data_IF_771729021162
#
_entry.id   IF_771729021162
#
_cell.length_a   1.000
_cell.length_b   1.000
_cell.length_c   1.000
_cell.angle_alpha   90.00
_cell.angle_beta   90.00
_cell.angle_gamma   90.00
#
_symmetry.space_group_name_H-M   'P 1'
#
loop_
_entity.id
_entity.type
_entity.pdbx_description
1 polymer ?
#
# COMPACT_ATOMS: atom_id res chain seq x y z
N UNK A 1 8.56 5.39 -0.24
CA UNK A 1 7.97 5.15 1.17
C UNK A 1 6.95 6.07 1.87
N UNK A 2 7.57 6.98 2.39
CA UNK A 2 6.45 8.14 2.93
C UNK A 2 5.16 8.38 2.46
N UNK A 3 5.33 8.66 1.07
CA UNK A 3 3.69 8.78 0.58
C UNK A 3 3.01 7.56 0.44
N UNK A 4 3.57 6.41 1.02
CA UNK A 4 3.19 4.87 0.53
C UNK A 4 2.15 4.36 1.87
N UNK A 5 3.26 4.95 2.75
CA UNK A 5 2.61 5.26 4.31
C UNK A 5 1.43 6.16 4.64
N UNK A 6 1.42 7.16 3.55
CA UNK A 6 0.03 8.58 4.10
C UNK A 6 -1.03 7.51 3.72
N UNK A 7 -0.97 7.33 2.43
CA UNK A 7 -1.80 6.61 1.28
C UNK A 7 -2.33 5.35 1.95
N UNK A 8 -1.57 4.08 2.60
CA UNK A 8 -2.28 3.25 3.31
C UNK A 8 -2.93 3.44 4.90
N UNK A 9 -2.07 4.96 5.50
CA UNK A 9 -2.95 4.86 6.69
C UNK A 9 -4.24 5.98 6.41
N UNK A 10 -4.27 6.53 5.46
CA UNK A 10 -5.19 7.57 5.73
C UNK A 10 -6.40 7.45 4.09
N UNK A 11 -5.97 6.64 3.14
CA UNK A 11 -6.82 6.29 1.78
C UNK A 11 -7.55 5.17 2.17
N UNK A 12 -7.36 4.53 2.74
CA UNK A 12 -8.75 3.07 3.05
C UNK A 12 -9.98 4.54 3.80
N UNK A 13 -9.42 4.88 5.10
CA UNK A 13 -10.72 5.61 5.60
C UNK A 13 -11.63 6.77 4.67
N UNK A 14 -10.60 7.07 3.78
CA UNK A 14 -11.34 8.06 2.88
C UNK A 14 -11.57 7.67 1.59
N UNK A 15 -11.63 6.26 1.39
CA UNK A 15 -12.02 5.88 -0.33
C UNK A 15 -13.54 6.16 -0.55
N UNK A 16 -13.96 5.93 0.33
CA UNK A 16 -15.53 5.92 0.34
C UNK A 16 -16.31 7.39 0.03
N UNK A 17 -15.09 8.55 0.88
CA UNK A 17 -15.94 9.93 0.92
C UNK A 17 -15.38 10.23 -0.43
N UNK A 18 -14.22 9.80 -0.88
CA UNK A 18 -14.06 10.20 -2.37
C UNK A 18 -14.46 9.86 -3.96
N UNK A 19 -14.79 8.45 -2.86
CA UNK A 19 -15.71 8.00 -4.38
C UNK A 19 -17.03 8.75 -4.48
N UNK A 20 -17.49 9.04 -3.29
CA UNK A 20 -19.00 9.61 -3.62
C UNK A 20 -18.53 10.84 -3.43
N UNK A 21 -17.70 11.20 -3.49
CA UNK A 21 -17.52 13.40 -3.67
C UNK A 21 -17.31 13.10 -5.27
N UNK A 22 -16.49 12.53 -5.73
CA UNK A 22 -16.27 12.32 -7.27
C UNK A 22 -17.15 11.72 -8.46
N UNK A 23 -17.63 10.38 -8.10
CA UNK A 23 -18.30 9.86 -8.83
C UNK A 23 -19.86 9.58 -8.20
N UNK A 24 -20.30 9.90 -7.17
CA UNK A 24 -21.65 9.68 -6.63
C UNK A 24 -21.89 8.17 -5.54
N UNK A 25 -23.01 8.56 -5.31
CA UNK A 25 -23.67 7.24 -4.41
C UNK A 25 -23.52 5.70 -4.93
N UNK A 26 -23.91 5.71 -6.43
CA UNK A 26 -23.86 4.82 -7.29
C UNK A 26 -22.52 3.63 -7.52
N UNK A 27 -21.34 4.69 -7.32
CA UNK A 27 -20.02 3.50 -7.42
C UNK A 27 -19.43 3.57 -6.22
N UNK A 28 -19.48 4.85 -4.75
CA UNK A 28 -19.19 4.77 -3.76
C UNK A 28 -19.96 2.99 -3.03
N UNK A 29 -20.79 3.08 -2.99
CA UNK A 29 -22.10 2.18 -2.27
C UNK A 29 -21.59 0.70 -2.96
N UNK A 30 -20.98 0.99 -4.44
CA UNK A 30 -20.64 -0.64 -5.36
C UNK A 30 -19.48 -1.48 -4.79
N UNK A 31 -18.63 -1.86 -5.75
CA UNK A 31 -17.32 -2.81 -5.35
C UNK A 31 -16.47 -1.78 -5.30
N UNK A 32 -16.60 -0.65 -6.25
CA UNK A 32 -15.15 0.62 -6.48
C UNK A 32 -14.75 1.14 -4.84
N UNK A 33 -15.40 1.17 -4.18
CA UNK A 33 -14.94 1.51 -2.12
C UNK A 33 -14.21 0.21 -2.06
N UNK A 34 -14.21 -0.86 -2.37
CA UNK A 34 -13.49 -2.26 -1.80
C UNK A 34 -11.99 -2.17 -2.78
N UNK A 35 -12.63 -2.01 -4.06
CA UNK A 35 -10.98 -2.05 -4.71
C UNK A 35 -10.16 -0.72 -4.56
N UNK A 36 -10.48 0.57 -4.47
CA UNK A 36 -9.86 1.77 -3.81
C UNK A 36 -8.83 1.25 -2.72
N UNK A 37 -9.88 0.80 -1.59
CA UNK A 37 -9.36 0.36 -0.55
C UNK A 37 -7.77 -0.68 -0.24
N UNK A 38 -8.35 -1.46 -1.05
CA UNK A 38 -7.15 -2.53 -1.63
C UNK A 38 -5.93 -1.72 -2.08
N UNK A 39 -5.85 -0.85 -3.27
CA UNK A 39 -5.43 -0.48 -4.05
C UNK A 39 -4.37 0.36 -3.09
N UNK A 40 -4.51 1.20 -1.99
CA UNK A 40 -4.34 1.78 -1.15
C UNK A 40 -3.23 1.27 -0.32
N UNK A 41 -3.34 -0.39 0.14
CA UNK A 41 -2.75 -1.06 0.43
C UNK A 41 -1.95 -1.36 -0.47
N UNK A 42 -2.06 -1.93 -1.89
CA UNK A 42 -1.16 -2.63 -2.27
C UNK A 42 -0.26 -0.91 -2.94
N UNK A 43 -0.18 -0.26 -2.77
CA UNK A 43 0.58 1.19 -2.60
C UNK A 43 1.85 1.29 -2.03
N UNK A 44 1.55 0.45 -0.68
CA UNK A 44 2.76 0.76 0.26
C UNK A 44 4.35 -0.80 -0.91
N UNK A 45 3.68 -2.18 -0.63
CA UNK A 45 4.02 -2.76 -1.66
C UNK A 45 4.62 -2.35 -2.74
N UNK A 46 4.30 -1.52 -3.86
CA UNK A 46 4.53 -1.20 -4.68
C UNK A 46 5.86 -0.51 -4.26
N UNK A 47 5.69 0.71 -3.17
CA UNK A 47 6.71 1.61 -2.63
C UNK A 47 7.69 0.77 -2.24
N UNK A 48 7.79 0.02 -1.36
CA UNK A 48 9.08 -1.01 -0.95
C UNK A 48 9.44 -1.96 -2.38
N UNK A 49 8.77 -2.54 -3.47
CA UNK A 49 9.47 -3.03 -4.16
C UNK A 49 10.38 -1.95 -5.06
N UNK A 50 9.75 -1.09 -5.18
CA UNK A 50 10.46 0.03 -6.20
C UNK A 50 12.04 0.52 -5.55
N UNK A 51 11.86 0.65 -4.15
CA UNK A 51 13.47 0.93 -3.69
C UNK A 51 14.50 -0.35 -3.62
N UNK A 52 14.00 -1.46 -3.06
CA UNK A 52 14.08 -2.70 -3.00
C UNK A 52 15.16 -3.10 -4.41
N UNK A 53 14.47 -2.92 -5.25
CA UNK A 53 15.29 -3.07 -6.72
C UNK A 53 16.00 -2.23 -7.35
N UNK A 54 15.67 -0.94 -7.12
CA UNK A 54 16.42 0.54 -7.01
C UNK A 54 17.67 -0.09 -6.77
N UNK A 55 17.91 -0.50 -5.19
CA UNK A 55 19.37 -0.66 -4.68
C UNK A 55 19.91 -2.23 -5.18
N UNK A 56 19.30 -2.86 -5.64
CA UNK A 56 19.58 -4.22 -6.00
C UNK A 56 20.28 -4.08 -7.41
N UNK A 57 20.14 -3.08 -8.41
CA UNK A 57 20.36 -3.16 -9.55
C UNK A 57 21.51 -1.70 -9.12
N UNK A 58 21.49 -0.70 -8.05
CA UNK A 58 22.21 -0.30 -8.41
C UNK A 58 23.70 -0.50 -7.56
N UNK A 59 24.11 -1.98 -7.06
CA UNK A 59 25.07 -2.15 -6.20
C UNK A 59 25.26 -3.65 -6.89
N UNK A 60 24.27 -4.43 -7.88
CA UNK A 60 24.72 -5.48 -8.31
C UNK A 60 25.98 -5.89 -9.92
N UNK A 61 26.63 -6.57 -9.60
CA UNK A 61 27.35 -6.89 -10.71
C UNK A 61 26.48 -8.04 -12.07
N UNK A 62 27.26 -7.40 -12.92
CA UNK A 62 26.24 -7.87 -14.34
C UNK A 62 25.64 -9.55 -14.34
N UNK A 63 26.78 -9.94 -13.74
CA UNK A 63 26.35 -12.03 -13.42
C UNK A 63 25.30 -11.75 -12.10
N UNK A 64 25.21 -10.87 -11.20
CA UNK A 64 24.13 -11.07 -10.18
C UNK A 64 22.96 -10.57 -11.00
N UNK A 65 23.51 -9.58 -11.85
CA UNK A 65 22.22 -8.67 -12.12
C UNK A 65 21.48 -9.56 -13.06
N UNK A 66 21.85 -10.54 -14.52
CA UNK A 66 21.44 -11.61 -15.43
C UNK A 66 20.82 -12.44 -14.25
N UNK A 67 21.53 -13.37 -12.97
CA UNK A 67 20.77 -14.23 -12.24
C UNK A 67 19.69 -13.24 -11.73
N UNK A 68 19.46 -12.38 -11.18
CA UNK A 68 18.41 -11.53 -10.60
C UNK A 68 17.08 -11.70 -11.92
N UNK A 69 17.74 -11.01 -13.10
CA UNK A 69 16.53 -10.83 -14.14
C UNK A 69 16.04 -12.38 -14.40
N UNK A 70 16.48 -13.38 -13.78
CA UNK A 70 15.94 -14.69 -14.30
C UNK A 70 15.05 -15.25 -13.36
N UNK A 71 15.52 -15.09 -12.23
CA UNK A 71 14.98 -15.03 -11.24
C UNK A 71 13.18 -14.51 -11.67
N UNK A 72 13.04 -13.33 -11.85
CA UNK A 72 11.92 -12.11 -11.83
C UNK A 72 11.45 -12.56 -12.68
N UNK A 73 11.95 -13.57 -14.06
CA UNK A 73 11.08 -14.40 -15.13
C UNK A 73 10.37 -15.46 -14.31
N UNK A 74 11.07 -16.27 -13.59
CA UNK A 74 10.54 -16.88 -12.96
C UNK A 74 9.33 -16.70 -11.92
N UNK A 75 9.32 -15.77 -11.69
CA UNK A 75 8.06 -14.88 -10.34
C UNK A 75 7.01 -14.55 -11.01
N UNK A 76 7.36 -14.07 -13.01
CA UNK A 76 6.77 -13.65 -13.62
C UNK A 76 5.75 -14.67 -14.13
N UNK A 77 6.21 -15.72 -14.28
CA UNK A 77 5.39 -17.19 -14.76
C UNK A 77 4.40 -17.53 -13.22
N UNK A 78 5.14 -17.44 -11.68
CA UNK A 78 4.11 -17.37 -10.66
C UNK A 78 3.17 -16.15 -11.02
N UNK A 79 3.17 -15.25 -10.93
CA UNK A 79 2.56 -13.89 -11.44
C UNK A 79 1.20 -14.21 -12.32
N UNK A 80 1.37 -15.26 -13.65
CA UNK A 80 0.04 -15.32 -14.44
C UNK A 80 -0.37 -16.45 -13.67
N UNK A 81 -0.05 -17.41 -12.89
CA UNK A 81 -0.98 -18.31 -12.54
C UNK A 81 -1.57 -17.89 -11.16
N UNK A 82 -0.74 -17.18 -10.63
CA UNK A 82 -1.80 -16.64 -9.13
C UNK A 82 -2.73 -15.22 -9.58
N UNK A 83 -2.73 -14.50 -10.91
CA UNK A 83 -3.57 -13.98 -11.24
C UNK A 83 -4.97 -14.17 -12.09
N UNK A 84 -4.72 -15.62 -12.63
CA UNK A 84 -5.96 -16.13 -13.36
C UNK A 84 -6.86 -16.84 -12.49
N UNK A 85 -6.15 -17.28 -11.02
CA UNK A 85 -6.74 -17.98 -10.08
C UNK A 85 -7.37 -17.03 -9.10
N UNK A 86 -7.27 -15.46 -8.78
CA UNK A 86 -7.31 -14.69 -7.86
C UNK A 86 -8.48 -14.26 -8.77
N UNK A 87 -8.43 -13.84 -9.93
CA UNK A 87 -9.29 -12.69 -10.53
C UNK A 87 -10.64 -13.44 -11.06
N UNK A 88 -10.53 -14.86 -10.86
CA UNK A 88 -11.63 -16.08 -10.58
C UNK A 88 -12.15 -16.22 -9.26
N UNK A 89 -11.53 -15.69 -8.51
CA UNK A 89 -12.56 -16.00 -7.18
C UNK A 89 -12.88 -14.74 -6.91
N UNK A 90 -12.18 -13.25 -6.66
CA UNK A 90 -12.29 -12.39 -6.13
C UNK A 90 -12.71 -11.20 -7.25
N UNK A 91 -12.08 -11.14 -8.42
CA UNK A 91 -12.23 -10.06 -9.69
C UNK A 91 -11.59 -9.44 -9.78
N UNK A 92 -11.76 -7.85 -9.60
CA UNK A 92 -10.35 -6.33 -9.29
C UNK A 92 -9.76 -6.45 -8.22
N UNK A 93 -10.76 -6.85 -6.86
CA UNK A 93 -9.67 -7.47 -5.79
C UNK A 93 -8.84 -8.26 -5.66
N UNK A 94 -9.03 -9.85 -6.62
CA UNK A 94 -8.44 -10.53 -7.00
C UNK A 94 -7.07 -10.18 -7.49
N UNK A 95 -7.26 -9.31 -8.80
CA UNK A 95 -6.38 -8.30 -9.26
C UNK A 95 -5.35 -7.81 -8.53
N UNK A 96 -5.77 -6.85 -7.39
CA UNK A 96 -4.88 -6.34 -6.86
C UNK A 96 -4.16 -7.06 -6.22
N UNK A 97 -5.10 -8.02 -5.32
CA UNK A 97 -4.17 -9.21 -4.42
C UNK A 97 -2.94 -10.27 -4.79
N UNK A 98 -3.41 -10.51 -6.64
CA UNK A 98 -1.87 -11.01 -7.30
C UNK A 98 -1.14 -10.05 -7.46
N UNK A 99 -1.18 -9.06 -7.65
CA UNK A 99 -0.34 -8.04 -8.17
C UNK A 99 0.80 -7.75 -6.77
N UNK A 100 -0.28 -7.31 -5.68
CA UNK A 100 0.68 -7.57 -4.18
C UNK A 100 1.18 -8.25 -3.63
N UNK A 101 1.06 -9.75 -3.97
CA UNK A 101 2.12 -10.77 -3.87
C UNK A 101 3.03 -11.22 -4.78
N UNK A 102 3.20 -10.52 -5.95
CA UNK A 102 4.20 -10.35 -7.00
C UNK A 102 4.95 -9.52 -6.01
N UNK A 103 4.61 -8.55 -5.88
CA UNK A 103 5.28 -7.04 -5.49
C UNK A 103 6.32 -7.97 -3.91
N UNK A 104 5.58 -8.50 -3.19
CA UNK A 104 6.20 -8.86 -2.18
C UNK A 104 7.19 -10.13 -2.41
N UNK A 105 7.11 -10.78 -3.23
CA UNK A 105 8.11 -12.10 -4.09
C UNK A 105 9.44 -11.44 -4.32
N UNK A 106 8.82 -10.29 -5.38
CA UNK A 106 10.54 -9.39 -5.48
C UNK A 106 11.18 -8.93 -4.50
N UNK A 107 10.18 -8.23 -3.47
CA UNK A 107 10.49 -7.51 -2.22
C UNK A 107 11.66 -8.39 -1.43
N UNK A 108 10.81 -9.73 -1.42
CA UNK A 108 11.83 -10.71 -0.64
C UNK A 108 12.93 -10.86 -1.51
N UNK A 109 13.05 -11.52 -2.79
CA UNK A 109 14.24 -11.67 -3.49
C UNK A 109 15.78 -10.85 -2.93
N UNK A 110 14.78 -9.58 -3.86
CA UNK A 110 15.91 -8.32 -3.41
C UNK A 110 16.75 -8.40 -1.49
N UNK A 111 15.80 -8.59 -0.80
CA UNK A 111 15.68 -8.39 0.41
C UNK A 111 16.83 -9.70 0.85
N UNK A 112 17.13 -10.71 0.84
CA UNK A 112 17.73 -11.45 0.91
C UNK A 112 19.29 -11.43 -0.23
N UNK A 113 19.37 -10.97 -1.28
CA UNK A 113 20.44 -10.33 -1.55
C UNK A 113 20.94 -8.78 -0.98
N UNK A 114 20.29 -8.26 -0.54
CA UNK A 114 20.75 -6.69 0.25
C UNK A 114 21.39 -7.45 1.43
N UNK A 115 20.38 -8.25 2.27
CA UNK A 115 21.32 -9.16 3.19
C UNK A 115 22.45 -9.85 3.28
N UNK A 116 22.50 -10.99 2.11
CA UNK A 116 24.07 -11.28 1.88
C UNK A 116 25.02 -9.85 1.38
N UNK A 117 24.95 -9.01 0.94
CA UNK A 117 25.45 -8.08 0.20
C UNK A 117 26.16 -7.45 2.02
N UNK A 118 25.13 -7.40 2.86
CA UNK A 118 25.77 -6.47 4.46
C UNK A 118 25.94 -7.65 5.18
N UNK A 119 26.06 -8.58 4.92
CA UNK A 119 26.41 -9.94 5.75
C UNK A 119 25.47 -10.28 6.75
N UNK A 120 23.92 -9.27 6.82
CA UNK A 120 23.16 -10.11 8.22
C UNK A 120 23.44 -8.76 8.53
N UNK A 121 23.82 -7.43 8.28
CA UNK A 121 23.84 -5.93 8.99
C UNK A 121 22.81 -5.36 8.53
N UNK A 122 21.72 -5.55 7.66
CA UNK A 122 20.83 -5.06 7.19
C UNK A 122 19.07 -5.25 7.91
N UNK A 123 18.88 -3.96 8.30
CA UNK A 123 16.63 -4.11 8.52
C UNK A 123 16.22 -3.02 8.13
N UNK A 124 15.18 -3.86 7.29
CA UNK A 124 13.90 -2.98 6.92
C UNK A 124 13.66 -1.47 8.02
N UNK A 125 13.67 -2.03 9.06
CA UNK A 125 13.00 -0.89 10.22
C UNK A 125 13.72 0.50 9.67
N UNK A 126 15.33 0.44 9.71
CA UNK A 126 16.27 1.29 9.20
C UNK A 126 15.17 2.06 7.68
N UNK A 127 14.66 1.46 6.85
CA UNK A 127 14.12 2.52 5.51
C UNK A 127 12.70 2.92 5.84
N UNK A 128 12.03 2.93 7.22
CA UNK A 128 10.87 3.52 7.76
C UNK A 128 11.36 4.72 7.59
N UNK A 129 10.77 6.04 7.15
CA UNK A 129 10.78 7.17 8.03
C UNK A 129 11.07 7.43 9.22
N UNK A 130 10.81 8.47 9.54
CA UNK A 130 10.74 9.14 11.21
C UNK A 130 8.98 8.95 11.25
N UNK A 131 8.65 8.84 12.23
CA UNK A 131 7.09 8.79 12.58
C UNK A 131 6.29 8.10 12.32
N UNK A 132 6.86 6.75 11.16
CA UNK A 132 5.87 5.83 10.61
C UNK A 132 5.26 5.36 11.54
N UNK A 133 5.73 5.01 13.08
CA UNK A 133 4.16 4.96 13.93
C UNK A 133 3.26 5.76 14.48
N UNK A 134 3.50 7.17 14.56
CA UNK A 134 2.42 7.80 14.72
C UNK A 134 1.60 8.23 13.67
N UNK A 135 1.64 7.84 12.04
CA UNK A 135 1.13 7.75 10.95
C UNK A 135 0.40 6.85 11.14
N UNK A 136 0.64 5.54 11.22
CA UNK A 136 0.09 3.93 12.02
C UNK A 136 -1.31 4.64 12.83
N UNK A 137 -0.64 5.24 13.60
CA UNK A 137 -1.88 5.49 14.98
C UNK A 137 -2.93 6.79 14.41
N UNK A 138 -2.39 7.84 13.98
CA UNK A 138 -3.20 8.35 13.20
C UNK A 138 -4.03 8.10 11.88
N UNK A 139 -3.67 6.80 11.26
CA UNK A 139 -4.59 6.26 10.37
C UNK A 139 -5.68 5.63 10.75
N UNK A 140 -5.28 4.80 12.13
CA UNK A 140 -5.99 4.25 12.70
C UNK A 140 -7.35 4.39 13.79
N UNK A 141 -6.98 5.91 14.03
CA UNK A 141 -7.56 6.77 14.51
C UNK A 141 -8.80 7.45 13.41
N UNK A 142 -8.54 7.84 12.42
CA UNK A 142 -9.12 7.97 11.48
C UNK A 142 -10.32 6.82 11.10
N UNK A 143 -9.42 5.70 10.73
CA UNK A 143 -10.36 4.90 10.58
C UNK A 143 -11.66 4.52 11.44
N UNK A 144 -11.42 4.25 12.80
CA UNK A 144 -12.38 4.47 13.73
C UNK A 144 -13.33 5.38 13.45
N UNK A 145 -12.86 6.62 13.35
CA UNK A 145 -13.63 8.23 13.03
C UNK A 145 -14.89 7.57 11.70
N UNK A 146 -14.07 6.91 10.84
CA UNK A 146 -14.85 6.54 9.75
C UNK A 146 -15.79 5.96 9.84
N UNK A 147 -15.78 4.54 10.87
CA UNK A 147 -16.92 3.90 11.37
C UNK A 147 -17.60 3.91 12.17
N UNK A 148 -17.41 5.43 13.04
CA UNK A 148 -18.29 5.94 14.24
C UNK A 148 -19.10 7.04 13.92
N UNK A 149 -18.58 7.63 13.02
CA UNK A 149 -19.07 9.15 12.39
C UNK A 149 -19.89 9.47 11.19
N UNK A 150 -19.23 8.66 10.42
CA UNK A 150 -19.68 8.46 9.09
C UNK A 150 -21.13 8.01 8.17
N UNK A 151 -21.78 8.48 8.62
CA UNK A 151 -22.92 7.78 8.52
C UNK A 151 -23.81 8.06 7.35
N UNK A 152 -24.32 7.49 6.39
CA UNK A 152 -24.52 7.07 4.80
C UNK A 152 -25.60 7.98 4.61
N UNK A 153 -26.60 7.80 5.43
CA UNK A 153 -27.85 8.80 5.82
C UNK A 153 -27.41 9.95 6.02
N UNK A 154 -27.08 10.42 6.41
CA UNK A 154 -26.36 11.92 7.04
C UNK A 154 -25.29 12.67 6.22
N UNK A 155 -24.61 11.72 5.00
CA UNK A 155 -23.59 12.14 4.53
C UNK A 155 -22.96 13.07 4.60
N UNK A 156 -23.78 14.25 4.16
CA UNK A 156 -23.06 16.21 4.35
C UNK A 156 -23.16 16.35 5.49
N UNK A 157 -23.65 16.23 6.50
CA UNK A 157 -23.58 16.54 8.03
C UNK A 157 -22.61 15.81 9.03
N UNK A 158 -21.81 15.02 8.91
CA UNK A 158 -21.32 13.58 8.88
C UNK A 158 -19.69 14.04 8.61
N UNK A 159 -19.70 14.35 7.09
CA UNK A 159 -18.41 14.77 6.79
C UNK A 159 -17.52 15.29 6.88
N UNK A 160 -17.76 16.87 7.21
CA UNK A 160 -16.82 17.56 7.73
C UNK A 160 -16.58 17.56 9.40
N UNK A 161 -16.97 16.84 9.45
CA UNK A 161 -16.57 16.24 10.96
C UNK A 161 -15.11 15.09 10.68
N UNK A 162 -15.41 13.96 9.93
CA UNK A 162 -14.55 13.36 9.56
C UNK A 162 -13.34 13.84 8.48
N UNK A 163 -13.61 14.55 8.01
CA UNK A 163 -12.75 15.54 7.43
C UNK A 163 -11.41 16.43 8.48
N UNK A 164 -12.15 16.99 9.35
CA UNK A 164 -11.58 17.82 10.26
C UNK A 164 -10.61 16.98 10.77
N UNK A 165 -11.45 15.86 11.66
CA UNK A 165 -10.18 14.55 12.12
C UNK A 165 -9.01 14.03 11.20
N UNK A 166 -9.41 13.60 10.20
CA UNK A 166 -7.99 13.43 9.64
C UNK A 166 -7.09 14.31 9.46
N UNK A 167 -7.55 16.12 8.68
CA UNK A 167 -6.71 16.69 8.96
C UNK A 167 -5.89 17.16 9.97
N UNK A 168 -6.69 16.97 10.83
CA UNK A 168 -6.05 17.29 11.97
C UNK A 168 -4.56 15.88 12.16
N UNK A 169 -5.03 15.05 12.52
CA UNK A 169 -3.92 13.68 12.65
C UNK A 169 -3.25 13.96 11.31
N UNK A 170 -3.05 13.79 10.29
CA UNK A 170 -2.23 14.29 9.29
C UNK A 170 -1.54 15.76 9.21
N UNK A 171 -2.04 16.82 9.92
CA UNK A 171 -0.76 17.94 10.26
C UNK A 171 -0.05 17.11 11.72
N UNK A 172 -0.46 16.89 12.49
CA UNK A 172 0.14 16.17 13.46
C UNK A 172 1.02 15.10 13.30
N UNK A 173 0.90 14.33 11.96
CA UNK A 173 1.54 13.36 12.09
C UNK A 173 2.92 13.97 11.11
N UNK A 174 2.27 14.53 10.49
CA UNK A 174 3.49 15.71 9.55
C UNK A 174 4.52 16.72 10.22
N UNK A 175 4.07 17.09 11.75
CA UNK A 175 4.78 17.73 12.49
C UNK A 175 6.07 16.63 13.26
N UNK A 176 5.46 15.49 13.46
CA UNK A 176 6.44 14.47 14.32
C UNK A 176 7.23 13.44 13.15
N UNK A 177 7.26 14.00 11.99
CA UNK A 177 7.81 13.37 10.61
C UNK A 177 9.06 14.23 10.35
#
# INVERSE_FOLDING_TARGET
MLIGLVIISFGPSYSYTLLNLLYGGRYSDGEATAVLRYYCVYIIFLAMNGMSEAFLHSVANEKQLKQSNDILLLFSAIYIVLNVTFIKSAGAIGLIAANSVNMLLRISYSAIFIEEYFKGSFSFRHCLPAGWGVLLISGATTAFSERVFLNRNRFKQTLPIHMAIGIMCLIFSLLEM
#
